data_IF_569567187518
#
_entry.id   IF_569567187518
#
_cell.length_a   1.000
_cell.length_b   1.000
_cell.length_c   1.000
_cell.angle_alpha   90.00
_cell.angle_beta   90.00
_cell.angle_gamma   90.00
#
_symmetry.space_group_name_H-M   'P 1'
#
loop_
_entity.id
_entity.type
_entity.pdbx_description
1 polymer ?
#
# COMPACT_ATOMS: atom_id res chain seq x y z
N UNK A 1 -15.56 30.74 -5.45
CA UNK A 1 -15.67 30.39 -3.91
C UNK A 1 -16.06 31.77 -3.27
N UNK A 2 -17.04 31.05 -2.27
CA UNK A 2 -17.70 32.03 -1.26
C UNK A 2 -16.81 32.59 -0.18
N UNK A 3 -16.36 33.79 0.36
CA UNK A 3 -16.10 34.01 1.30
C UNK A 3 -16.76 33.36 2.78
N UNK A 4 -18.13 33.25 2.42
CA UNK A 4 -19.10 32.20 3.51
C UNK A 4 -18.00 30.64 4.20
N UNK A 5 -17.66 30.09 3.19
CA UNK A 5 -17.16 29.03 3.49
C UNK A 5 -15.89 28.99 4.30
N UNK A 6 -14.94 30.17 3.80
CA UNK A 6 -13.91 30.13 4.46
C UNK A 6 -13.39 30.83 5.69
N UNK A 7 -15.00 31.51 6.12
CA UNK A 7 -15.27 31.81 7.64
C UNK A 7 -15.45 30.49 8.53
N UNK A 8 -16.09 29.57 7.79
CA UNK A 8 -16.96 28.46 8.83
C UNK A 8 -15.67 27.43 8.71
N UNK A 9 -14.63 27.25 7.89
CA UNK A 9 -13.28 26.53 8.75
C UNK A 9 -13.09 27.38 9.52
N UNK A 10 -12.54 28.69 9.34
CA UNK A 10 -11.65 29.23 10.91
C UNK A 10 -12.27 28.59 11.87
N UNK A 11 -14.08 29.19 11.92
CA UNK A 11 -14.86 28.78 13.15
C UNK A 11 -14.69 27.69 14.04
N UNK A 12 -15.10 26.48 13.04
CA UNK A 12 -14.76 25.09 13.11
C UNK A 12 -13.17 24.98 13.15
N UNK A 13 -12.31 25.50 13.47
CA UNK A 13 -10.74 25.13 13.82
C UNK A 13 -10.37 25.72 15.15
N UNK A 14 -11.25 26.75 15.58
CA UNK A 14 -11.44 27.23 16.89
C UNK A 14 -12.01 26.21 17.51
N UNK A 15 -13.19 25.76 17.42
CA UNK A 15 -14.45 24.64 17.81
C UNK A 15 -13.27 23.91 18.23
N UNK A 16 -12.25 22.95 17.58
CA UNK A 16 -11.83 21.89 17.83
C UNK A 16 -10.32 22.30 18.75
N UNK A 17 -10.22 23.59 18.44
CA UNK A 17 -8.64 23.92 19.43
C UNK A 17 -9.21 24.18 20.51
N UNK A 18 -10.87 24.87 21.33
CA UNK A 18 -11.45 25.09 22.09
C UNK A 18 -11.57 23.06 22.99
N UNK A 19 -11.97 22.33 22.03
CA UNK A 19 -12.48 21.27 22.38
C UNK A 19 -11.18 20.43 22.89
N UNK A 20 -10.49 20.71 22.45
CA UNK A 20 -8.90 19.89 22.99
C UNK A 20 -8.17 20.56 24.28
N UNK A 21 -8.78 21.56 24.59
CA UNK A 21 -8.49 21.87 26.24
C UNK A 21 -9.36 22.05 27.51
N UNK A 22 -11.09 21.23 26.77
CA UNK A 22 -11.48 20.78 27.52
C UNK A 22 -11.47 19.69 28.33
N UNK A 23 -10.22 18.64 28.55
CA UNK A 23 -9.91 17.53 29.25
C UNK A 23 -10.61 16.30 28.31
N UNK A 24 -11.05 16.42 26.65
CA UNK A 24 -11.68 15.30 26.51
C UNK A 24 -10.89 14.20 26.53
N UNK A 25 -12.34 13.17 26.40
CA UNK A 25 -12.21 11.75 26.32
C UNK A 25 -11.06 11.38 24.99
N UNK A 26 -10.13 9.86 25.21
CA UNK A 26 -9.39 9.45 24.01
C UNK A 26 -10.23 9.68 23.07
N UNK A 27 -11.44 9.18 22.55
CA UNK A 27 -12.54 8.93 21.62
C UNK A 27 -12.85 10.95 21.11
N UNK A 28 -13.25 11.36 21.87
CA UNK A 28 -13.23 13.05 21.90
C UNK A 28 -11.99 14.03 20.78
N UNK A 29 -10.74 13.29 21.75
CA UNK A 29 -9.45 14.02 21.29
C UNK A 29 -9.05 13.39 20.09
N UNK A 30 -9.45 12.01 20.01
CA UNK A 30 -9.10 11.86 18.47
C UNK A 30 -9.97 12.18 17.24
N UNK A 31 -11.68 12.08 17.70
CA UNK A 31 -12.19 13.00 16.75
C UNK A 31 -11.86 14.63 16.47
N UNK A 32 -11.77 15.47 17.73
CA UNK A 32 -11.50 16.82 17.60
C UNK A 32 -10.16 17.03 16.61
N UNK A 33 -8.69 16.25 17.02
CA UNK A 33 -7.86 16.25 15.96
C UNK A 33 -7.47 15.62 14.68
N UNK A 34 -8.69 14.67 14.26
CA UNK A 34 -9.05 14.28 12.86
C UNK A 34 -9.80 15.21 12.06
N UNK A 35 -10.57 16.15 12.93
CA UNK A 35 -11.76 17.24 11.75
C UNK A 35 -10.90 18.50 12.03
N UNK A 36 -10.02 18.75 13.05
CA UNK A 36 -8.69 20.13 12.79
C UNK A 36 -8.22 19.37 11.93
N UNK A 37 -7.46 18.44 11.41
CA UNK A 37 -6.81 18.26 10.25
C UNK A 37 -7.53 18.27 9.32
N UNK A 38 -8.53 17.64 8.58
CA UNK A 38 -9.71 17.68 7.63
C UNK A 38 -9.90 19.76 7.22
N UNK A 39 -9.84 20.02 8.39
CA UNK A 39 -9.22 21.82 8.13
C UNK A 39 -8.48 22.35 7.83
N UNK A 40 -7.31 21.57 8.01
CA UNK A 40 -6.33 22.08 7.67
C UNK A 40 -5.59 21.81 6.33
N UNK A 41 -6.10 20.55 6.17
CA UNK A 41 -5.62 19.45 4.68
C UNK A 41 -7.08 20.48 3.21
N UNK A 42 -8.10 21.01 4.30
CA UNK A 42 -9.02 21.61 3.24
C UNK A 42 -8.22 23.23 2.82
N UNK A 43 -7.32 23.30 3.85
CA UNK A 43 -7.16 25.10 3.75
C UNK A 43 -5.33 25.10 2.87
N UNK A 44 -4.87 23.53 2.30
CA UNK A 44 -3.58 23.42 1.86
C UNK A 44 -2.58 23.87 2.88
N UNK A 45 -2.94 23.34 4.44
CA UNK A 45 -1.79 23.57 5.33
C UNK A 45 -1.71 22.31 5.78
N UNK A 46 -0.59 21.64 5.07
CA UNK A 46 -0.30 20.61 5.11
C UNK A 46 0.59 19.70 6.16
N UNK A 47 1.09 20.43 6.64
CA UNK A 47 2.17 20.51 8.27
C UNK A 47 1.17 20.07 8.91
N UNK A 48 0.74 21.34 9.28
CA UNK A 48 -0.34 21.25 10.43
C UNK A 48 -1.70 20.02 10.40
N UNK A 49 -2.03 19.81 9.13
CA UNK A 49 -3.05 18.22 9.11
C UNK A 49 -2.24 16.87 8.88
N UNK A 50 -0.95 16.91 9.01
CA UNK A 50 0.02 15.79 9.34
C UNK A 50 0.27 15.73 11.25
N UNK A 51 0.76 17.27 11.65
CA UNK A 51 0.93 17.30 12.92
C UNK A 51 -0.49 17.02 14.02
N UNK A 52 -1.64 17.29 13.13
CA UNK A 52 -2.76 16.84 13.87
C UNK A 52 -3.05 15.21 13.91
N UNK A 53 -2.92 14.65 12.19
CA UNK A 53 -2.91 13.35 12.06
C UNK A 53 -1.66 12.67 12.68
N UNK A 54 -0.50 13.15 13.71
CA UNK A 54 0.62 12.49 14.09
C UNK A 54 0.06 12.17 15.54
N UNK A 55 -0.44 12.72 16.11
CA UNK A 55 -1.24 13.02 17.54
C UNK A 55 -2.19 11.81 17.44
N UNK A 56 -3.09 11.91 16.68
CA UNK A 56 -4.19 11.35 16.88
C UNK A 56 -4.30 9.76 16.29
N UNK A 57 -3.08 9.44 15.58
CA UNK A 57 -2.98 7.64 15.14
C UNK A 57 -1.38 7.44 16.06
N UNK A 58 -0.90 8.22 17.09
CA UNK A 58 0.01 8.00 18.15
C UNK A 58 -0.73 7.97 19.13
N UNK A 59 -1.19 9.19 19.82
CA UNK A 59 -1.92 8.73 21.02
C UNK A 59 -2.98 8.87 21.45
N UNK A 60 -4.42 9.01 20.77
CA UNK A 60 -5.48 8.08 20.16
C UNK A 60 -5.77 6.67 19.62
N UNK A 61 -5.12 6.10 19.06
CA UNK A 61 -4.55 5.26 18.24
C UNK A 61 -5.59 5.21 16.66
N UNK A 62 -5.70 6.14 16.11
CA UNK A 62 -6.87 6.71 14.78
C UNK A 62 -5.93 5.49 13.92
N UNK A 63 -7.24 4.61 13.36
CA UNK A 63 -6.34 3.59 11.92
C UNK A 63 -5.76 4.80 10.89
N UNK A 64 -4.86 3.98 10.54
CA UNK A 64 -4.18 5.04 9.33
C UNK A 64 -5.46 4.68 7.84
N UNK A 65 -6.05 3.79 7.74
CA UNK A 65 -7.08 3.31 6.43
C UNK A 65 -8.22 4.59 6.95
N UNK A 66 -8.37 5.14 8.25
CA UNK A 66 -9.65 6.19 8.13
C UNK A 66 -8.73 7.67 6.86
N UNK A 67 -7.76 7.41 7.48
CA UNK A 67 -6.64 8.73 6.44
C UNK A 67 -6.73 8.07 5.06
N UNK A 68 -6.53 6.90 5.14
CA UNK A 68 -6.32 6.73 3.49
C UNK A 68 -7.98 7.04 2.22
N UNK A 69 -8.65 6.70 3.49
CA UNK A 69 -10.02 6.67 2.94
C UNK A 69 -10.88 7.46 2.27
N UNK A 70 -10.95 9.09 3.31
CA UNK A 70 -11.57 9.96 3.49
C UNK A 70 -11.20 10.63 2.59
N UNK A 71 -12.24 11.12 1.81
CA UNK A 71 -12.10 12.25 0.84
C UNK A 71 -11.83 13.84 1.13
N UNK A 72 -11.48 14.22 2.52
CA UNK A 72 -11.56 15.16 3.17
C UNK A 72 -10.49 15.79 2.82
N UNK A 73 -9.19 14.34 3.20
CA UNK A 73 -7.99 14.46 3.46
C UNK A 73 -7.50 14.37 1.75
N UNK A 74 -8.06 13.69 0.44
CA UNK A 74 -7.55 13.94 -0.67
C UNK A 74 -6.71 14.76 -1.21
N UNK A 75 -6.84 16.15 -0.73
CA UNK A 75 -5.81 17.28 -0.82
C UNK A 75 -4.24 16.96 -0.32
N UNK A 76 -4.81 16.70 0.80
CA UNK A 76 -3.80 16.34 1.76
C UNK A 76 -3.08 15.55 1.31
N UNK A 77 -3.47 13.92 0.83
CA UNK A 77 -2.57 12.92 0.21
C UNK A 77 -1.94 12.72 -0.86
N UNK A 78 -2.37 14.29 -1.57
CA UNK A 78 -1.16 14.92 -2.90
C UNK A 78 -0.10 15.29 -2.58
N UNK A 79 0.09 15.76 -1.17
CA UNK A 79 1.13 16.60 -0.31
C UNK A 79 2.45 15.83 0.04
N UNK A 80 3.78 16.13 -0.10
CA UNK A 80 4.65 15.77 0.88
C UNK A 80 4.39 15.16 2.18
N UNK A 81 4.10 16.34 3.04
CA UNK A 81 3.80 15.92 4.18
C UNK A 81 2.93 14.56 4.98
N UNK A 82 2.04 14.03 3.70
CA UNK A 82 0.84 12.84 3.72
C UNK A 82 2.31 11.83 3.45
N UNK A 83 3.44 11.78 2.53
CA UNK A 83 4.60 11.14 2.27
C UNK A 83 5.14 10.44 3.54
N UNK A 84 5.71 11.85 4.15
CA UNK A 84 6.62 11.74 5.35
C UNK A 84 5.47 11.13 6.78
N UNK A 85 4.32 10.99 6.50
CA UNK A 85 3.42 10.69 7.38
C UNK A 85 3.13 9.14 7.44
N UNK A 86 3.13 8.81 5.91
CA UNK A 86 3.11 7.41 6.02
C UNK A 86 3.76 6.49 5.88
N UNK A 87 5.03 7.18 5.63
CA UNK A 87 6.60 6.79 6.01
C UNK A 87 6.64 6.04 7.54
N UNK A 88 6.51 7.14 8.41
CA UNK A 88 6.68 7.28 9.76
C UNK A 88 5.44 5.64 9.93
N UNK A 89 4.63 6.07 9.51
CA UNK A 89 3.14 5.23 9.88
C UNK A 89 4.33 3.76 9.34
N UNK A 90 4.85 3.67 8.37
CA UNK A 90 5.37 2.65 8.13
C UNK A 90 6.94 1.90 8.26
N UNK A 91 7.21 3.02 9.25
CA UNK A 91 8.19 2.83 9.72
C UNK A 91 8.42 2.26 11.09
N UNK A 92 7.21 3.01 11.76
CA UNK A 92 6.85 2.61 13.00
C UNK A 92 7.51 2.56 14.38
N UNK A 93 7.90 3.84 15.24
CA UNK A 93 8.28 3.11 16.51
C UNK A 93 6.83 2.86 16.97
N UNK A 94 6.86 1.93 18.75
CA UNK A 94 6.28 2.45 18.88
C UNK A 94 4.78 3.16 19.41
N UNK A 95 4.71 3.92 18.67
CA UNK A 95 4.20 5.59 18.66
C UNK A 95 3.31 5.76 17.44
N UNK A 96 3.00 5.11 16.69
CA UNK A 96 2.09 5.05 15.53
C UNK A 96 1.23 4.05 15.30
N UNK A 97 -0.01 3.82 15.53
CA UNK A 97 -1.14 3.35 14.77
C UNK A 97 -0.82 1.94 14.72
N UNK A 98 -1.13 0.60 15.56
CA UNK A 98 -1.24 -0.13 15.56
C UNK A 98 -1.59 -0.75 14.67
N UNK A 99 -2.22 -0.96 13.70
CA UNK A 99 -3.11 -1.31 12.50
C UNK A 99 -2.25 -1.86 11.27
N UNK A 100 -2.01 -0.52 10.22
CA UNK A 100 -1.33 -0.78 8.94
C UNK A 100 -0.10 -1.57 8.89
N UNK A 101 0.74 -1.04 10.02
CA UNK A 101 2.14 -2.21 9.99
C UNK A 101 1.98 -3.95 10.28
N UNK A 102 1.20 -3.87 11.50
CA UNK A 102 0.44 -4.94 11.60
C UNK A 102 0.09 -6.01 10.43
N UNK A 103 -0.73 -5.20 9.98
CA UNK A 103 -1.62 -6.16 8.22
C UNK A 103 -0.47 -6.40 7.67
N UNK A 104 0.72 -5.09 7.20
CA UNK A 104 1.61 -5.75 6.43
C UNK A 104 2.62 -6.60 6.81
N UNK A 105 2.74 -6.95 8.06
CA UNK A 105 3.50 -7.94 8.75
C UNK A 105 3.15 -9.45 8.56
N UNK A 106 1.69 -8.91 9.06
CA UNK A 106 0.59 -10.75 8.85
C UNK A 106 0.80 -10.96 7.24
N UNK A 107 0.56 -10.16 6.45
CA UNK A 107 0.89 -10.55 5.35
C UNK A 107 2.12 -10.77 4.78
N UNK A 108 3.22 -10.15 5.34
CA UNK A 108 4.47 -10.62 4.78
C UNK A 108 4.93 -11.96 5.69
N UNK A 109 4.40 -12.06 6.51
CA UNK A 109 4.69 -14.02 6.91
C UNK A 109 3.86 -14.77 6.25
N UNK A 110 2.81 -14.40 5.94
CA UNK A 110 2.32 -15.45 5.41
C UNK A 110 2.71 -16.18 3.89
N UNK A 111 3.53 -14.66 3.59
CA UNK A 111 4.19 -15.10 1.72
C UNK A 111 5.80 -15.79 2.40
N UNK A 112 6.56 -15.46 3.73
CA UNK A 112 7.68 -15.23 3.90
C UNK A 112 7.53 -16.38 5.24
N UNK A 113 7.07 -17.89 5.49
CA UNK A 113 7.02 -18.23 6.63
C UNK A 113 8.62 -18.60 7.66
N UNK A 114 8.21 -17.82 8.91
CA UNK A 114 9.67 -18.57 10.05
C UNK A 114 10.35 -17.29 9.27
N UNK A 115 10.10 -16.04 8.77
CA UNK A 115 10.95 -15.39 8.67
C UNK A 115 11.95 -14.28 10.12
N UNK A 116 11.18 -14.53 10.96
CA UNK A 116 11.39 -13.58 12.69
C UNK A 116 12.12 -15.22 12.82
N UNK A 117 11.68 -16.45 12.99
CA UNK A 117 12.62 -18.01 13.44
C UNK A 117 13.84 -17.44 13.17
N UNK A 118 14.30 -17.65 11.27
CA UNK A 118 15.14 -17.47 11.19
C UNK A 118 16.31 -16.52 11.15
N UNK A 119 15.96 -15.53 12.01
CA UNK A 119 16.32 -14.17 11.99
C UNK A 119 17.02 -14.43 13.59
N UNK A 120 15.84 -14.87 14.32
CA UNK A 120 16.62 -14.92 15.50
C UNK A 120 17.88 -16.05 15.44
N UNK A 121 17.79 -16.78 14.81
CA UNK A 121 19.01 -18.06 14.97
C UNK A 121 20.24 -17.42 13.66
N UNK A 122 19.95 -16.63 12.75
CA UNK A 122 21.12 -15.59 12.57
C UNK A 122 21.95 -14.99 13.54
N UNK A 123 21.31 -14.08 14.68
CA UNK A 123 21.66 -13.32 15.16
C UNK A 123 22.02 -14.18 16.20
N UNK A 124 21.16 -15.36 17.17
CA UNK A 124 22.02 -16.01 17.84
C UNK A 124 23.28 -16.82 17.65
N UNK A 125 23.53 -17.04 16.88
CA UNK A 125 24.45 -18.18 15.86
C UNK A 125 25.79 -17.14 15.81
N UNK A 126 25.50 -15.88 15.01
CA UNK A 126 26.34 -14.84 15.40
C UNK A 126 27.09 -14.58 16.38
N UNK A 127 26.06 -14.26 17.17
CA UNK A 127 26.63 -13.93 18.66
C UNK A 127 27.63 -15.05 19.29
N UNK A 128 26.80 -16.12 19.07
CA UNK A 128 27.72 -17.72 19.51
C UNK A 128 29.41 -17.78 19.59
N UNK A 129 28.96 -17.72 17.58
CA UNK A 129 30.63 -17.39 16.80
C UNK A 129 31.21 -16.33 16.93
N UNK A 130 30.67 -14.70 17.55
CA UNK A 130 31.57 -14.31 17.89
C UNK A 130 31.90 -14.24 19.00
N UNK A 131 31.74 -14.99 19.97
CA UNK A 131 31.74 -15.21 21.47
C UNK A 131 32.88 -16.03 21.57
N UNK A 132 32.65 -17.16 20.51
CA UNK A 132 33.48 -18.52 20.25
C UNK A 132 35.22 -17.91 19.57
N UNK A 133 34.89 -17.13 18.77
CA UNK A 133 35.77 -16.15 17.90
C UNK A 133 37.10 -15.81 19.13
N UNK A 134 35.98 -14.57 19.41
CA UNK A 134 36.80 -13.74 21.05
C UNK A 134 37.88 -14.91 21.98
N UNK A 135 37.63 -15.92 22.18
CA UNK A 135 37.98 -16.95 22.91
C UNK A 135 39.32 -17.62 22.26
N UNK A 136 38.96 -17.82 21.21
CA UNK A 136 39.89 -18.87 19.70
C UNK A 136 41.38 -17.84 19.53
N UNK A 137 40.81 -16.63 19.30
CA UNK A 137 41.57 -15.96 18.62
C UNK A 137 43.08 -15.72 19.47
N UNK A 138 43.07 -15.54 21.23
CA UNK A 138 43.66 -15.11 22.06
C UNK A 138 44.87 -16.61 22.35
N UNK A 139 44.01 -18.11 22.01
CA UNK A 139 44.61 -19.28 21.80
C UNK A 139 45.21 -19.23 20.78
N UNK A 140 45.05 -19.08 19.61
CA UNK A 140 45.98 -19.02 18.43
C UNK A 140 47.15 -18.22 18.79
N UNK A 141 47.10 -16.95 19.17
CA UNK A 141 48.28 -16.60 19.42
C UNK A 141 49.16 -17.28 20.11
N UNK A 142 48.31 -17.33 20.87
CA UNK A 142 49.59 -18.76 21.93
C UNK A 142 49.77 -19.60 21.53
N UNK A 143 48.94 -20.06 20.63
CA UNK A 143 49.61 -21.45 19.56
C UNK A 143 51.03 -21.16 18.77
N UNK A 144 51.01 -20.14 18.28
CA UNK A 144 51.88 -19.82 17.35
C UNK A 144 53.08 -19.21 18.20
N UNK A 145 52.99 -18.64 19.54
CA UNK A 145 54.02 -18.22 20.04
C UNK A 145 54.77 -19.58 20.81
N UNK A 146 53.78 -20.69 20.71
CA UNK A 146 54.34 -22.12 21.43
C UNK A 146 54.79 -21.81 23.07
N UNK A 147 55.68 -22.62 23.56
CA UNK A 147 56.02 -23.68 25.31
C UNK A 147 54.98 -24.20 25.79
N UNK A 148 55.38 -24.43 26.63
CA UNK A 148 55.02 -25.67 27.83
C UNK A 148 53.47 -25.78 27.45
N UNK A 149 52.68 -26.64 27.25
CA UNK A 149 51.45 -26.78 27.69
C UNK A 149 50.61 -26.10 26.23
N UNK A 150 51.26 -25.40 24.78
CA UNK A 150 50.87 -24.73 24.13
C UNK A 150 49.70 -25.61 23.15
N UNK A 151 48.52 -24.90 23.13
CA UNK A 151 47.45 -25.68 22.14
C UNK A 151 47.78 -26.36 20.67
N UNK A 152 47.18 -27.10 19.76
CA UNK A 152 47.55 -27.16 18.29
C UNK A 152 47.10 -26.49 17.33
N UNK A 153 48.52 -26.51 16.40
CA UNK A 153 48.18 -24.97 15.72
C UNK A 153 47.08 -24.96 14.63
N UNK A 154 46.90 -26.12 14.35
CA UNK A 154 46.25 -26.18 13.22
C UNK A 154 44.84 -26.77 13.33
N UNK A 155 44.31 -27.18 14.54
CA UNK A 155 43.53 -27.30 15.43
C UNK A 155 42.80 -25.89 15.58
N UNK A 156 43.69 -25.36 16.38
CA UNK A 156 42.98 -24.02 17.17
C UNK A 156 42.57 -22.99 15.74
N UNK A 157 43.98 -22.71 15.02
CA UNK A 157 43.80 -22.09 13.49
C UNK A 157 41.90 -22.44 12.32
N UNK A 158 41.61 -23.75 12.30
CA UNK A 158 40.79 -24.58 11.62
C UNK A 158 39.45 -23.90 12.66
N UNK A 159 39.29 -24.05 13.97
CA UNK A 159 38.41 -23.41 14.71
C UNK A 159 38.32 -21.44 14.52
N UNK A 160 39.41 -20.96 14.47
CA UNK A 160 39.21 -19.14 13.93
C UNK A 160 38.15 -19.54 12.48
N UNK A 161 38.48 -20.23 11.93
CA UNK A 161 38.20 -20.33 10.31
C UNK A 161 37.13 -20.71 10.48
N UNK A 162 36.37 -21.39 11.11
CA UNK A 162 35.21 -22.11 10.83
C UNK A 162 34.17 -21.24 11.77
N UNK A 163 34.71 -20.06 12.83
CA UNK A 163 33.62 -19.38 13.44
C UNK A 163 33.58 -18.24 12.45
N UNK A 164 35.06 -17.67 11.96
CA UNK A 164 34.88 -16.32 11.42
C UNK A 164 33.96 -16.82 9.74
N UNK A 165 34.22 -17.85 9.29
CA UNK A 165 33.55 -17.92 8.18
C UNK A 165 32.12 -18.59 8.80
N UNK A 166 31.70 -18.58 9.36
CA UNK A 166 30.19 -18.90 10.10
C UNK A 166 29.59 -17.23 10.61
N UNK A 167 30.40 -16.73 10.68
CA UNK A 167 29.77 -15.30 11.30
C UNK A 167 29.58 -14.28 10.11
N UNK A 168 30.42 -14.67 8.65
CA UNK A 168 30.40 -14.24 7.84
C UNK A 168 29.07 -14.29 6.56
N UNK A 169 29.44 -15.67 7.05
CA UNK A 169 27.81 -16.55 6.07
C UNK A 169 26.27 -15.51 7.06
N UNK A 170 26.52 -15.76 8.07
CA UNK A 170 25.33 -15.48 9.22
C UNK A 170 25.13 -14.00 8.59
N UNK A 171 26.10 -13.10 8.77
CA UNK A 171 25.52 -11.57 8.90
C UNK A 171 25.43 -11.75 7.07
N UNK A 172 25.83 -12.22 6.52
CA UNK A 172 25.44 -11.99 4.87
C UNK A 172 23.77 -12.54 4.73
N UNK A 173 23.61 -13.64 5.45
CA UNK A 173 22.33 -14.16 5.13
C UNK A 173 21.65 -12.97 6.63
N UNK A 174 21.58 -12.38 6.90
CA UNK A 174 20.56 -11.59 7.67
C UNK A 174 20.77 -10.19 6.93
N UNK A 175 21.69 -9.81 6.47
CA UNK A 175 21.37 -8.67 5.53
C UNK A 175 20.27 -8.94 4.09
N UNK A 176 20.74 -9.97 3.63
CA UNK A 176 19.99 -10.58 2.41
C UNK A 176 18.67 -10.81 2.88
N UNK A 177 18.41 -11.43 4.29
CA UNK A 177 16.92 -11.47 4.56
C UNK A 177 16.11 -10.39 4.60
N UNK A 178 16.79 -8.91 5.49
CA UNK A 178 16.56 -7.52 5.50
C UNK A 178 16.25 -7.26 3.82
N UNK A 179 17.25 -7.08 3.12
CA UNK A 179 16.65 -6.74 2.33
C UNK A 179 15.46 -6.90 1.43
N UNK A 180 15.75 -8.41 1.35
CA UNK A 180 14.42 -9.13 0.87
C UNK A 180 13.15 -9.19 1.48
N UNK A 181 13.32 -8.72 2.57
CA UNK A 181 11.58 -8.24 3.43
C UNK A 181 11.32 -6.71 2.96
N UNK A 182 12.18 -5.61 3.05
CA UNK A 182 12.24 -4.67 2.31
C UNK A 182 11.76 -4.36 0.97
N UNK A 183 11.99 -5.20 0.24
CA UNK A 183 11.40 -5.33 -1.15
C UNK A 183 10.21 -5.99 -1.03
N UNK A 184 9.66 -6.64 -0.07
CA UNK A 184 8.27 -7.44 -0.21
C UNK A 184 7.06 -6.36 0.63
N UNK A 185 8.01 -5.80 1.68
CA UNK A 185 6.94 -4.61 2.10
C UNK A 185 7.08 -3.73 1.45
N UNK A 186 7.74 -3.25 0.58
CA UNK A 186 7.59 -2.08 -0.88
C UNK A 186 6.48 -2.16 -1.55
N UNK A 187 6.77 -3.90 -1.93
CA UNK A 187 5.17 -4.42 -3.17
C UNK A 187 4.05 -4.79 -2.42
N UNK A 188 4.41 -5.04 -1.20
CA UNK A 188 2.88 -4.99 -0.99
C UNK A 188 1.73 -3.47 -0.54
N UNK A 189 2.80 -3.17 0.07
CA UNK A 189 2.42 -1.33 0.43
C UNK A 189 2.20 -0.79 -1.30
N UNK A 190 2.35 -1.21 -2.37
CA UNK A 190 2.45 -0.28 -3.80
C UNK A 190 1.08 -1.10 -3.80
N UNK A 191 0.59 -2.74 -3.28
CA UNK A 191 -0.74 -3.24 -4.02
C UNK A 191 -1.84 -3.03 -3.52
N UNK A 192 -1.33 -2.82 -1.67
CA UNK A 192 -2.40 -2.28 -1.17
C UNK A 192 -3.02 -0.63 -1.43
N UNK A 193 -2.34 -0.02 -1.28
CA UNK A 193 -2.57 1.61 -2.00
C UNK A 193 -2.63 1.08 -3.43
N UNK A 194 -2.22 0.74 -4.11
CA UNK A 194 -3.34 0.40 -5.15
C UNK A 194 -4.92 -0.11 -5.38
N UNK A 195 -5.04 -1.02 -4.36
CA UNK A 195 -6.38 -1.55 -4.26
C UNK A 195 -7.19 -0.38 -3.80
N UNK A 196 -7.01 0.59 -2.82
CA UNK A 196 -7.68 1.37 -2.42
C UNK A 196 -7.87 2.88 -3.16
N UNK A 197 -7.70 1.98 -4.80
CA UNK A 197 -7.53 3.83 -5.66
C UNK A 197 -8.77 3.51 -6.05
N UNK A 198 -10.00 5.47 -6.55
CA UNK A 198 -11.25 5.40 -6.21
C UNK A 198 -10.93 4.72 -8.04
N UNK A 199 -12.49 4.57 -8.49
CA UNK A 199 -12.37 4.27 -9.77
C UNK A 199 -14.02 5.01 -9.64
N UNK A 200 -14.70 6.07 -11.10
CA UNK A 200 -15.67 5.76 -11.64
C UNK A 200 -16.38 5.23 -12.23
N UNK A 201 -17.25 3.82 -11.90
CA UNK A 201 -17.77 3.48 -13.38
C UNK A 201 -18.72 4.01 -13.78
N UNK A 202 -19.36 3.55 -14.80
CA UNK A 202 -19.99 4.14 -16.02
C UNK A 202 -21.24 4.17 -15.92
N UNK A 203 -21.56 4.10 -14.29
CA UNK A 203 -23.69 4.05 -13.57
C UNK A 203 -22.55 5.66 -12.52
N UNK A 204 -21.75 6.17 -12.66
CA UNK A 204 -21.41 7.56 -11.92
C UNK A 204 -20.95 6.89 -10.37
N UNK A 205 -21.15 5.29 -10.24
CA UNK A 205 -20.98 5.11 -8.78
C UNK A 205 -19.40 4.79 -8.94
N UNK A 206 -18.93 5.49 -7.33
CA UNK A 206 -17.65 5.67 -7.02
C UNK A 206 -17.25 4.09 -5.99
N UNK A 207 -16.29 3.21 -6.84
CA UNK A 207 -15.62 2.26 -5.97
C UNK A 207 -14.39 2.00 -5.81
N UNK A 208 -13.81 1.19 -4.86
CA UNK A 208 -12.29 1.68 -4.62
C UNK A 208 -11.78 0.09 -5.77
N UNK A 209 -10.64 -0.15 -6.13
CA UNK A 209 -10.01 -1.26 -6.45
C UNK A 209 -10.23 -2.56 -6.34
N UNK A 210 -10.14 -2.63 -4.78
CA UNK A 210 -10.32 -3.69 -3.90
C UNK A 210 -11.88 -4.47 -4.10
N UNK A 211 -12.87 -3.67 -4.35
CA UNK A 211 -13.96 -4.24 -4.34
C UNK A 211 -14.43 -4.42 -5.92
N UNK A 212 -13.44 -4.43 -6.91
CA UNK A 212 -13.67 -5.03 -8.09
C UNK A 212 -13.02 -6.22 -8.14
N UNK A 213 -12.01 -6.67 -7.31
CA UNK A 213 -11.88 -8.24 -6.81
C UNK A 213 -12.63 -9.21 -7.50
N UNK A 214 -12.13 -10.55 -7.62
CA UNK A 214 -13.13 -11.69 -8.72
C UNK A 214 -13.92 -10.87 -9.79
N UNK A 215 -14.48 -9.88 -10.09
CA UNK A 215 -15.02 -9.80 -11.02
C UNK A 215 -14.21 -9.22 -12.44
N UNK A 216 -13.32 -8.59 -12.80
CA UNK A 216 -13.01 -7.45 -13.45
C UNK A 216 -11.48 -7.54 -13.39
N UNK A 217 -10.69 -7.73 -14.53
CA UNK A 217 -9.13 -7.05 -14.60
C UNK A 217 -8.83 -6.30 -14.80
N UNK A 218 -8.68 -4.98 -14.33
CA UNK A 218 -8.34 -3.82 -14.08
C UNK A 218 -6.74 -3.64 -15.61
N UNK A 219 -7.48 -2.88 -16.68
CA UNK A 219 -6.18 -2.59 -17.65
C UNK A 219 -5.96 -1.14 -17.69
N UNK A 220 -4.86 -0.53 -16.77
CA UNK A 220 -4.55 0.54 -16.43
C UNK A 220 -3.86 1.14 -18.06
N UNK A 221 -4.06 1.95 -18.45
CA UNK A 221 -2.99 2.40 -19.90
C UNK A 221 -3.45 4.28 -19.62
N UNK A 222 -1.80 4.44 -18.98
CA UNK A 222 -0.96 5.70 -18.24
C UNK A 222 -0.53 6.25 -19.47
N UNK A 223 -0.41 7.79 -19.92
CA UNK A 223 0.01 8.62 -20.54
C UNK A 223 -0.41 9.56 -21.24
N UNK A 224 0.63 10.32 -22.16
CA UNK A 224 -0.23 11.37 -22.81
C UNK A 224 -2.22 11.27 -23.65
N UNK A 225 -2.37 12.02 -23.60
CA UNK A 225 -3.86 11.95 -24.21
C UNK A 225 -4.23 11.36 -25.68
N UNK A 226 -3.14 11.89 -26.27
CA UNK A 226 -3.11 11.14 -27.58
C UNK A 226 -2.93 9.42 -27.56
N UNK A 227 -1.57 8.96 -26.64
CA UNK A 227 -1.41 8.06 -26.53
C UNK A 227 -2.72 6.89 -26.05
N UNK A 228 -3.05 7.54 -24.88
CA UNK A 228 -4.17 6.63 -24.42
C UNK A 228 -5.18 6.67 -24.93
N UNK A 229 -5.83 7.54 -25.75
CA UNK A 229 -6.95 7.81 -26.65
C UNK A 229 -6.81 6.93 -28.34
N UNK A 230 -5.54 6.48 -28.49
CA UNK A 230 -5.02 5.92 -29.41
C UNK A 230 -5.06 4.25 -29.05
N UNK A 231 -4.75 3.84 -27.83
CA UNK A 231 -4.97 2.98 -27.16
C UNK A 231 -6.08 2.50 -27.01
N UNK A 232 -7.08 3.08 -26.30
CA UNK A 232 -8.50 2.98 -26.00
C UNK A 232 -9.36 2.40 -27.32
N UNK A 233 -9.23 3.46 -28.79
CA UNK A 233 -9.45 3.07 -29.68
C UNK A 233 -8.98 1.76 -30.61
N UNK A 234 -8.22 1.64 -30.23
CA UNK A 234 -7.53 -0.18 -30.85
C UNK A 234 -8.23 -1.64 -29.69
N UNK A 235 -8.45 -0.89 -28.35
CA UNK A 235 -8.88 -1.63 -27.52
C UNK A 235 -10.40 -1.98 -28.24
N UNK A 236 -10.90 -1.17 -28.61
CA UNK A 236 -12.25 -1.17 -29.33
C UNK A 236 -12.57 -2.21 -30.16
N UNK A 237 -11.68 -2.65 -30.96
CA UNK A 237 -12.15 -3.50 -32.02
C UNK A 237 -11.68 -5.11 -31.36
N UNK A 238 -11.42 -5.05 -29.93
CA UNK A 238 -11.50 -6.38 -28.97
C UNK A 238 -12.50 -6.40 -28.22
N UNK A 239 -13.61 -5.85 -28.36
CA UNK A 239 -14.12 -5.23 -27.11
C UNK A 239 -14.77 -6.30 -26.92
N UNK A 240 -15.49 -7.32 -27.46
CA UNK A 240 -16.31 -8.79 -27.07
C UNK A 240 -15.04 -9.37 -26.12
N UNK A 241 -14.16 -9.76 -27.13
CA UNK A 241 -13.36 -10.46 -26.46
C UNK A 241 -12.40 -10.59 -25.36
N UNK A 242 -12.14 -8.97 -25.14
CA UNK A 242 -11.51 -8.46 -23.70
C UNK A 242 -12.55 -8.61 -22.22
N UNK A 243 -14.19 -8.13 -22.72
CA UNK A 243 -15.03 -8.51 -22.00
C UNK A 243 -15.63 -9.90 -20.98
N UNK A 244 -14.80 -10.78 -22.71
CA UNK A 244 -15.47 -12.31 -21.86
C UNK A 244 -14.01 -12.62 -20.99
N UNK A 245 -13.22 -11.97 -21.64
CA UNK A 245 -12.15 -12.15 -20.31
C UNK A 245 -12.38 -10.85 -18.96
N UNK A 246 -13.12 -10.16 -19.05
CA UNK A 246 -13.44 -9.57 -17.44
C UNK A 246 -12.69 -8.53 -17.70
N UNK A 247 -12.02 -7.87 -19.02
CA UNK A 247 -11.33 -6.99 -18.75
C UNK A 247 -11.96 -5.57 -18.54
N UNK A 248 -11.33 -4.44 -17.58
CA UNK A 248 -11.96 -3.27 -17.13
C UNK A 248 -11.09 -1.97 -18.06
N UNK A 249 -11.28 -1.24 -18.75
CA UNK A 249 -9.58 -0.66 -19.51
C UNK A 249 -10.02 1.04 -18.32
N UNK A 250 -9.08 1.55 -17.59
CA UNK A 250 -8.77 2.63 -17.08
C UNK A 250 -7.98 3.62 -17.62
N UNK A 251 -8.38 4.26 -18.17
CA UNK A 251 -7.07 5.49 -18.68
C UNK A 251 -6.58 6.39 -17.79
N UNK A 252 -5.44 6.60 -17.81
CA UNK A 252 -4.42 7.78 -17.00
C UNK A 252 -4.27 8.51 -17.71
N UNK A 253 -4.45 9.93 -17.68
CA UNK A 253 -3.88 10.77 -18.49
C UNK A 253 -3.05 11.67 -17.91
N UNK A 254 -1.57 11.97 -18.31
CA UNK A 254 -0.56 12.42 -17.57
C UNK A 254 -1.23 14.16 -17.54
N UNK A 255 -1.39 14.58 -16.06
CA UNK A 255 -1.43 16.09 -15.76
C UNK A 255 -0.42 16.84 -16.24
N UNK A 256 -0.93 17.78 -17.56
CA UNK A 256 0.74 18.53 -18.28
C UNK A 256 0.17 19.98 -16.83
N UNK A 257 0.69 19.57 -15.76
CA UNK A 257 1.03 20.93 -14.40
C UNK A 257 -0.31 21.13 -14.12
N UNK A 258 -1.03 20.91 -14.44
CA UNK A 258 -2.94 22.13 -14.48
C UNK A 258 -3.32 21.09 -13.60
N UNK A 259 -3.18 21.09 -12.10
CA UNK A 259 -4.34 20.76 -11.46
C UNK A 259 -6.09 21.11 -12.01
N UNK A 260 -6.61 19.84 -12.22
CA UNK A 260 -7.85 19.79 -11.64
C UNK A 260 -8.47 20.65 -11.16
N UNK A 261 -9.66 21.46 -11.30
CA UNK A 261 -10.58 22.34 -10.12
C UNK A 261 -10.58 21.00 -9.16
N UNK A 262 -10.59 20.91 -8.40
CA UNK A 262 -11.39 19.63 -7.23
C UNK A 262 -12.74 20.50 -7.61
N UNK A 263 -13.62 19.36 -7.91
CA UNK A 263 -14.97 19.62 -7.68
C UNK A 263 -15.35 19.92 -5.95
N UNK A 264 -15.79 20.65 -5.73
CA UNK A 264 -16.13 21.09 -4.38
C UNK A 264 -17.32 20.36 -3.95
N UNK A 265 -17.41 19.38 -3.72
CA UNK A 265 -18.86 18.69 -2.91
C UNK A 265 -19.02 19.40 -1.35
N UNK A 266 -20.41 20.29 -1.55
CA UNK A 266 -20.52 20.93 -0.36
C UNK A 266 -21.11 19.65 0.70
N UNK A 267 -21.04 19.85 1.59
CA UNK A 267 -21.68 19.55 2.86
C UNK A 267 -23.09 19.29 3.10
N UNK A 268 -24.03 18.32 3.32
CA UNK A 268 -25.14 18.13 3.28
C UNK A 268 -25.63 16.73 3.62
N UNK A 269 -25.99 16.85 4.95
CA UNK A 269 -26.70 14.77 5.38
C UNK A 269 -28.17 14.58 4.51
N UNK A 270 -28.77 13.90 4.69
CA UNK A 270 -28.99 12.07 5.95
C UNK A 270 -29.28 11.19 4.97
N UNK A 271 -28.64 9.73 5.46
CA UNK A 271 -29.54 8.79 5.30
C UNK A 271 -29.21 7.47 6.51
N UNK A 272 -30.49 7.38 7.86
CA UNK A 272 -30.33 6.72 8.71
C UNK A 272 -30.09 4.88 8.09
N UNK A 273 -29.69 3.84 8.64
CA UNK A 273 -29.71 3.69 10.12
C UNK A 273 -28.52 2.73 10.86
N UNK A 274 -28.19 3.10 12.06
CA UNK A 274 -27.84 1.96 12.77
C UNK A 274 -28.30 0.37 13.24
N UNK A 275 -28.38 -0.54 12.87
CA UNK A 275 -28.32 -1.76 13.52
C UNK A 275 -27.56 -3.22 13.37
N UNK A 276 -26.91 -3.74 14.27
CA UNK A 276 -26.89 -3.62 15.78
C UNK A 276 -25.64 -4.33 16.14
N UNK A 277 -25.47 -4.33 17.26
CA UNK A 277 -24.17 -5.62 17.80
C UNK A 277 -24.31 -6.77 16.98
N UNK A 278 -22.99 -7.53 16.68
CA UNK A 278 -22.73 -8.52 16.44
C UNK A 278 -23.31 -9.99 17.59
N UNK A 279 -24.71 -10.77 17.08
CA UNK A 279 -24.92 -11.92 17.63
C UNK A 279 -24.54 -13.08 16.79
N UNK A 280 -23.23 -13.65 17.77
CA UNK A 280 -23.09 -15.44 16.86
C UNK A 280 -24.29 -16.40 16.19
N UNK A 281 -24.13 -15.69 14.80
CA UNK A 281 -25.10 -16.39 13.60
C UNK A 281 -24.90 -15.60 12.03
N UNK A 282 -23.79 -15.38 12.00
CA UNK A 282 -23.42 -14.07 11.15
C UNK A 282 -23.13 -14.67 9.66
N UNK A 283 -22.53 -15.76 10.26
CA UNK A 283 -22.10 -16.58 8.39
C UNK A 283 -22.59 -16.86 6.94
N UNK A 284 -24.29 -16.85 7.12
CA UNK A 284 -24.62 -16.94 6.16
C UNK A 284 -25.58 -15.92 5.20
N UNK A 285 -25.70 -14.85 5.75
CA UNK A 285 -26.21 -13.63 5.47
C UNK A 285 -25.27 -12.75 5.00
N UNK A 286 -24.20 -12.26 5.42
CA UNK A 286 -23.06 -11.61 4.68
C UNK A 286 -22.75 -12.77 3.80
N UNK A 287 -22.46 -13.53 3.61
CA UNK A 287 -22.13 -14.76 2.10
C UNK A 287 -23.15 -13.91 1.14
N UNK A 288 -24.49 -14.21 1.51
CA UNK A 288 -25.51 -13.60 0.48
C UNK A 288 -25.72 -12.20 -0.04
N UNK A 289 -25.43 -11.36 0.96
CA UNK A 289 -24.94 -9.89 0.80
C UNK A 289 -24.16 -9.97 0.06
N UNK A 290 -22.72 -10.38 0.24
CA UNK A 290 -22.03 -9.92 -0.69
C UNK A 290 -22.03 -10.66 -1.53
N UNK A 291 -22.41 -11.88 -2.27
CA UNK A 291 -22.97 -12.23 -3.75
C UNK A 291 -23.66 -11.52 -4.64
N UNK A 292 -24.23 -10.59 -3.63
CA UNK A 292 -25.78 -10.25 -4.89
C UNK A 292 -25.26 -9.07 -4.73
N UNK A 293 -24.02 -8.37 -4.16
CA UNK A 293 -23.81 -7.25 -4.14
C UNK A 293 -22.38 -7.20 -5.22
N UNK A 294 -21.51 -8.57 -5.44
CA UNK A 294 -20.64 -9.20 -6.75
C UNK A 294 -21.08 -8.86 -7.54
N UNK A 295 -22.50 -9.37 -7.63
CA UNK A 295 -23.45 -10.11 -8.54
C UNK A 295 -23.52 -8.10 -9.68
N UNK A 296 -24.19 -7.09 -8.48
CA UNK A 296 -24.35 -6.05 -9.28
C UNK A 296 -23.19 -5.03 -9.56
N UNK A 297 -22.22 -5.00 -9.08
CA UNK A 297 -20.80 -4.83 -9.18
C UNK A 297 -20.27 -5.38 -10.72
N UNK A 298 -20.69 -6.82 -10.60
CA UNK A 298 -20.71 -7.22 -12.02
C UNK A 298 -20.93 -6.75 -13.11
N UNK A 299 -22.50 -6.28 -13.00
CA UNK A 299 -23.69 -5.92 -13.83
C UNK A 299 -23.43 -4.10 -14.10
N UNK A 300 -22.94 -3.40 -12.99
CA UNK A 300 -22.43 -2.03 -13.02
C UNK A 300 -21.37 -1.76 -13.76
N UNK A 301 -20.07 -2.66 -14.39
CA UNK A 301 -18.85 -2.43 -14.43
C UNK A 301 -19.19 -2.71 -15.94
N UNK A 302 -18.85 -1.40 -16.66
CA UNK A 302 -18.65 -1.76 -17.77
C UNK A 302 -16.86 -1.56 -18.43
N UNK A 303 -17.20 -1.45 -20.02
CA UNK A 303 -15.62 -1.69 -20.48
C UNK A 303 -14.46 -0.72 -20.15
N UNK A 304 -15.22 0.29 -19.34
CA UNK A 304 -14.51 1.27 -19.37
C UNK A 304 -14.98 2.33 -17.59
N UNK A 305 -13.97 2.42 -17.27
CA UNK A 305 -13.76 3.11 -15.87
C UNK A 305 -13.74 4.42 -15.73
N UNK A 306 -13.55 5.83 -14.77
CA UNK A 306 -12.77 6.90 -15.09
C UNK A 306 -12.44 6.93 -13.42
N UNK A 307 -11.35 7.84 -13.64
CA UNK A 307 -9.97 7.87 -12.62
C UNK A 307 -10.66 8.48 -11.48
N UNK A 308 -10.56 8.88 -10.58
CA UNK A 308 -11.60 10.12 -9.42
C UNK A 308 -10.59 11.11 -8.86
N UNK A 309 -9.52 10.32 -8.60
CA UNK A 309 -8.25 10.88 -8.35
C UNK A 309 -7.28 11.14 -8.93
N UNK A 310 -7.07 11.98 -10.31
CA UNK A 310 -5.29 11.71 -11.14
C UNK A 310 -4.32 11.56 -10.78
N UNK A 311 -4.23 12.83 -9.40
CA UNK A 311 -2.72 12.91 -8.90
C UNK A 311 -2.72 11.31 -8.34
N UNK A 312 -3.34 10.99 -7.73
CA UNK A 312 -3.09 9.62 -6.75
C UNK A 312 -2.49 8.57 -7.87
N UNK A 313 -3.44 8.50 -8.66
CA UNK A 313 -2.98 7.16 -9.82
C UNK A 313 -2.01 7.63 -10.23
N UNK A 314 -1.70 8.64 -10.73
CA UNK A 314 -0.28 9.16 -11.60
C UNK A 314 0.98 9.19 -10.22
N UNK A 315 0.67 9.85 -9.37
CA UNK A 315 1.77 8.98 -8.29
C UNK A 315 2.01 7.69 -7.95
N UNK A 316 1.04 6.86 -8.12
CA UNK A 316 0.97 5.54 -7.62
C UNK A 316 1.76 4.79 -8.70
N UNK A 317 1.42 5.32 -10.33
CA UNK A 317 1.85 4.62 -10.91
C UNK A 317 3.36 5.19 -11.30
N UNK A 318 3.64 6.27 -11.17
CA UNK A 318 5.32 6.79 -11.11
C UNK A 318 6.43 6.03 -10.21
N UNK A 319 5.22 5.48 -8.86
CA UNK A 319 6.11 4.98 -7.73
C UNK A 319 6.34 3.14 -8.50
N UNK A 320 5.46 2.34 -8.67
CA UNK A 320 5.42 1.86 -9.89
C UNK A 320 6.64 1.68 -10.67
N UNK A 321 6.24 2.55 -12.03
CA UNK A 321 7.64 3.10 -13.08
C UNK A 321 9.10 2.74 -12.30
N UNK A 322 9.56 3.72 -11.20
CA UNK A 322 10.73 3.74 -10.18
C UNK A 322 10.78 2.52 -9.43
N UNK A 323 9.79 1.79 -9.36
CA UNK A 323 10.21 0.36 -9.24
C UNK A 323 10.90 -0.70 -10.09
N UNK A 324 10.06 -0.26 -11.57
CA UNK A 324 10.60 -1.52 -12.28
C UNK A 324 11.83 -0.89 -13.14
N UNK A 325 12.81 0.41 -12.55
CA UNK A 325 13.60 1.07 -13.34
C UNK A 325 13.20 1.79 -14.45
N UNK A 326 11.71 2.08 -14.66
CA UNK A 326 11.37 3.18 -15.79
C UNK A 326 11.06 4.47 -15.35
N UNK A 327 11.47 5.28 -16.41
CA UNK A 327 11.54 6.92 -16.20
C UNK A 327 10.14 7.35 -15.76
N UNK A 328 10.32 7.68 -14.69
CA UNK A 328 8.91 8.66 -14.25
C UNK A 328 8.05 9.41 -15.27
N UNK A 329 6.89 8.99 -16.00
CA UNK A 329 5.75 9.61 -17.00
C UNK A 329 5.95 9.62 -18.38
N UNK A 330 7.26 8.28 -18.05
CA UNK A 330 6.56 7.79 -19.76
C UNK A 330 5.22 7.38 -19.94
N UNK A 331 4.80 6.66 -21.03
CA UNK A 331 3.41 6.14 -21.07
C UNK A 331 3.79 4.59 -21.13
N UNK A 332 2.69 3.53 -20.43
CA UNK A 332 3.04 2.83 -19.61
C UNK A 332 1.31 1.86 -19.47
N UNK A 333 1.22 0.55 -19.53
CA UNK A 333 0.08 -0.19 -19.40
C UNK A 333 0.20 -1.03 -18.19
N UNK A 334 -0.39 -1.16 -17.40
CA UNK A 334 -0.25 -2.11 -16.43
C UNK A 334 -1.67 -2.82 -16.40
N UNK A 335 -1.32 -3.91 -16.23
CA UNK A 335 -2.38 -5.39 -16.05
C UNK A 335 -2.95 -6.27 -15.04
N UNK A 336 -3.92 -5.70 -14.20
CA UNK A 336 -3.90 -6.58 -12.68
C UNK A 336 -4.98 -8.12 -13.09
N UNK A 337 -4.57 -9.16 -12.48
CA UNK A 337 -5.24 -9.85 -11.95
C UNK A 337 -6.92 -10.02 -11.35
N UNK A 338 -7.74 -11.11 -11.15
CA UNK A 338 -8.67 -10.91 -10.65
C UNK A 338 -8.54 -10.77 -9.01
N UNK A 339 -7.50 -11.13 -8.65
CA UNK A 339 -6.85 -10.27 -7.27
C UNK A 339 -6.61 -9.55 -6.75
N UNK A 340 -6.38 -8.85 -8.27
CA UNK A 340 -6.23 -7.35 -7.59
C UNK A 340 -4.49 -7.30 -7.97
N UNK A 341 -3.53 -8.35 -7.76
CA UNK A 341 -2.30 -7.80 -7.97
C UNK A 341 -2.09 -7.69 -9.45
N UNK A 342 -0.76 -6.85 -9.60
CA UNK A 342 0.16 -6.27 -11.03
C UNK A 342 0.58 -7.93 -11.56
N UNK A 343 0.11 -8.27 -12.94
CA UNK A 343 0.27 -9.57 -13.73
C UNK A 343 1.26 -9.10 -14.36
N UNK A 344 1.46 -7.68 -14.97
CA UNK A 344 2.71 -7.25 -15.90
C UNK A 344 2.33 -5.74 -15.87
N UNK A 345 3.36 -4.99 -16.41
CA UNK A 345 3.37 -3.95 -16.89
C UNK A 345 4.42 -3.92 -17.94
N UNK A 346 4.06 -2.90 -18.47
CA UNK A 346 5.16 -2.89 -20.05
C UNK A 346 4.84 -1.13 -20.12
N UNK A 347 5.90 -0.88 -21.25
CA UNK A 347 6.43 0.60 -21.64
C UNK A 347 5.49 0.77 -23.09
N UNK A 348 4.49 2.06 -23.10
CA UNK A 348 3.90 2.41 -24.21
C UNK A 348 2.57 1.97 -24.59
N UNK A 349 1.71 1.34 -25.53
CA UNK A 349 0.92 1.22 -25.89
C UNK A 349 0.43 -0.47 -25.42
N UNK A 350 -0.05 -1.02 -25.01
CA UNK A 350 -0.71 -2.63 -24.79
C UNK A 350 -1.05 -3.35 -26.36
N UNK A 351 -0.50 -4.55 -26.18
CA UNK A 351 -0.70 -5.06 -27.60
C UNK A 351 -2.06 -6.34 -27.70
N UNK A 352 -2.85 -5.38 -27.53
CA UNK A 352 -4.13 -6.35 -27.33
C UNK A 352 -4.51 -7.56 -27.77
N UNK A 353 -3.96 -7.63 -28.92
CA UNK A 353 -3.81 -9.37 -29.34
C UNK A 353 -3.09 -10.40 -28.66
N UNK A 354 -1.99 -9.61 -28.01
CA UNK A 354 -1.13 -10.77 -26.85
C UNK A 354 -1.99 -10.81 -25.12
N UNK A 355 -2.65 -9.54 -25.30
CA UNK A 355 -3.57 -9.71 -23.83
C UNK A 355 -4.57 -10.67 -23.92
N UNK A 356 -5.07 -11.01 -25.35
CA UNK A 356 -6.27 -11.51 -25.49
C UNK A 356 -5.69 -13.19 -25.49
N UNK A 357 -4.53 -13.66 -25.81
CA UNK A 357 -3.48 -14.54 -25.72
C UNK A 357 -3.48 -14.95 -24.08
N UNK A 358 -2.74 -14.20 -23.29
CA UNK A 358 -2.37 -14.06 -22.29
C UNK A 358 -3.58 -14.39 -21.25
N UNK A 359 -4.64 -13.56 -21.17
CA UNK A 359 -6.04 -13.43 -20.06
C UNK A 359 -6.66 -14.69 -20.54
N UNK A 360 -7.03 -15.23 -19.50
CA UNK A 360 -8.16 -16.62 -19.60
C UNK A 360 -9.66 -16.23 -19.55
N UNK A 361 -10.42 -16.88 -20.82
CA UNK A 361 -11.77 -16.53 -20.19
C UNK A 361 -12.14 -16.36 -18.85
N UNK A 362 -13.32 -15.80 -18.62
CA UNK A 362 -13.97 -15.69 -17.20
C UNK A 362 -14.57 -16.63 -16.44
N UNK A 363 -15.13 -17.64 -17.28
CA UNK A 363 -16.02 -18.84 -17.35
C UNK A 363 -14.79 -20.37 -17.30
N UNK A 364 -13.19 -20.01 -17.79
CA UNK A 364 -12.31 -20.94 -17.38
C UNK A 364 -12.07 -21.22 -16.11
N UNK A 365 -11.86 -22.84 -15.77
CA UNK A 365 -10.96 -23.04 -14.48
C UNK A 365 -9.58 -22.23 -14.11
N UNK A 366 -8.97 -21.95 -15.43
CA UNK A 366 -7.67 -20.78 -15.30
C UNK A 366 -8.17 -19.07 -13.98
N UNK A 367 -9.27 -18.97 -14.97
CA UNK A 367 -9.59 -17.56 -14.38
C UNK A 367 -9.93 -18.23 -12.76
N UNK A 368 -10.22 -19.45 -12.02
CA UNK A 368 -10.97 -19.89 -10.89
C UNK A 368 -9.85 -19.19 -10.03
N UNK A 369 -8.50 -20.06 -10.52
CA UNK A 369 -6.96 -19.55 -10.05
C UNK A 369 -6.38 -18.71 -9.84
N UNK A 370 -6.79 -17.73 -10.40
CA UNK A 370 -6.98 -16.19 -10.24
C UNK A 370 -7.46 -15.36 -9.10
N UNK A 371 -8.65 -16.45 -8.38
CA UNK A 371 -9.38 -15.72 -7.33
C UNK A 371 -8.76 -16.03 -5.70
#
# INVERSE_FOLDING_TARGET
>A
MSAFMVMQVKDALNLFETALTLNPTSVEAQAALYNKACCHAYRGEGKKAADCLRIALREHNLKFGTILNDPDLASFRALPEFKELQEEARLGGEDIGYGFRRDLKLISEVQAPFRGVRRFFYVAFSAAAGISTFFTVPRLFRAIQGGEGAPDVWETAGNVAVNVGGLVVLIALFLWDNKKEEEQLAQITRDETLSRLPLRLSTDRVVELVQLRDTVRPVIIAGNKETVSLAMKKAEKFRTELLSRGVLLVPVIWSEGKAPPVEKKGFGAPTKALSALPSIGEDFDERAQSVAAKARLKAEARFKAEVVSPAEWERWIKDQQISEGVTPGEDVYIILRLDGRVRRSGKGMPDWQQILQELPPLDTLLSKLEK
#
